data_IF_224670240262
#
_entry.id   IF_224670240262
#
_cell.length_a   1.000
_cell.length_b   1.000
_cell.length_c   1.000
_cell.angle_alpha   90.00
_cell.angle_beta   90.00
_cell.angle_gamma   90.00
#
_symmetry.space_group_name_H-M   'P 1'
#
loop_
_entity.id
_entity.type
_entity.pdbx_description
1 polymer ?
#
# COMPACT_ATOMS: atom_id res chain seq x y z
N UNK A 1 25.97 12.08 0.81
CA UNK A 1 26.91 11.07 1.57
C UNK A 1 26.35 10.50 3.28
N UNK A 2 25.23 10.41 3.81
CA UNK A 2 25.05 9.75 5.00
C UNK A 2 23.66 8.58 3.40
N UNK A 3 23.44 8.59 2.91
CA UNK A 3 22.41 8.14 1.55
C UNK A 3 23.19 7.32 0.97
N UNK A 4 24.08 7.64 0.60
CA UNK A 4 25.07 6.59 -0.26
C UNK A 4 25.68 5.84 0.81
N UNK A 5 25.98 5.74 1.86
CA UNK A 5 26.70 5.12 2.79
C UNK A 5 25.30 4.07 3.27
N UNK A 6 24.39 4.55 3.33
CA UNK A 6 23.14 4.08 3.58
C UNK A 6 22.83 2.59 2.32
N UNK A 7 22.80 3.53 1.26
CA UNK A 7 22.66 2.59 0.36
C UNK A 7 23.89 1.58 -0.30
N UNK A 8 24.97 1.79 -0.05
CA UNK A 8 26.35 0.60 0.41
C UNK A 8 26.01 -0.39 0.93
N UNK A 9 25.38 -0.21 2.72
CA UNK A 9 25.11 -1.26 3.17
C UNK A 9 23.86 -2.01 2.45
N UNK A 10 23.04 -1.45 2.20
CA UNK A 10 21.97 -2.26 1.36
C UNK A 10 22.48 -2.93 0.39
N UNK A 11 23.55 -3.10 -0.15
CA UNK A 11 23.69 -3.46 -1.69
C UNK A 11 24.69 -4.37 -1.14
N UNK A 12 25.73 -4.23 -0.06
CA UNK A 12 26.16 -5.51 0.37
C UNK A 12 25.56 -6.69 1.10
N UNK A 13 24.41 -6.04 1.89
CA UNK A 13 23.40 -7.40 2.54
C UNK A 13 22.83 -8.04 1.32
N UNK A 14 22.36 -7.01 0.54
CA UNK A 14 21.75 -7.41 -0.55
C UNK A 14 22.87 -9.05 -1.60
N UNK A 15 24.12 -8.54 -1.48
CA UNK A 15 25.40 -9.35 -1.91
C UNK A 15 25.94 -10.84 -1.24
N UNK A 16 25.54 -10.12 0.14
CA UNK A 16 26.33 -11.47 1.41
C UNK A 16 24.81 -12.79 1.29
N UNK A 17 23.47 -11.99 0.95
CA UNK A 17 22.53 -13.05 1.28
C UNK A 17 21.82 -13.56 -0.57
N UNK A 18 22.53 -13.22 -1.69
CA UNK A 18 22.30 -13.54 -2.75
C UNK A 18 22.08 -14.81 -2.96
N UNK A 19 20.70 -15.57 -3.22
CA UNK A 19 20.30 -17.15 -3.58
C UNK A 19 20.18 -17.58 -2.29
N UNK A 20 19.73 -16.58 -1.07
CA UNK A 20 19.37 -17.60 0.00
C UNK A 20 17.79 -17.82 -0.23
N UNK A 21 17.83 -19.01 -1.29
CA UNK A 21 15.88 -19.24 -1.35
C UNK A 21 16.35 -20.25 -0.28
N UNK A 22 15.35 -19.67 1.14
CA UNK A 22 15.07 -20.80 1.80
C UNK A 22 13.99 -21.53 1.46
N UNK A 23 13.94 -23.02 1.57
CA UNK A 23 13.65 -24.20 1.02
C UNK A 23 12.46 -24.14 2.25
N UNK A 24 12.20 -23.47 2.88
CA UNK A 24 10.99 -23.41 3.68
C UNK A 24 9.89 -22.16 3.57
N UNK A 25 10.48 -21.39 2.51
CA UNK A 25 9.43 -20.47 1.51
C UNK A 25 8.03 -20.52 1.19
N UNK A 26 7.93 -22.06 0.87
CA UNK A 26 6.33 -22.31 1.01
C UNK A 26 5.91 -23.14 2.02
N UNK A 27 6.73 -23.13 3.67
CA UNK A 27 6.24 -24.00 4.95
C UNK A 27 6.84 -23.33 6.10
N UNK A 28 6.29 -22.02 6.45
CA UNK A 28 7.05 -21.68 7.79
C UNK A 28 5.67 -20.87 8.49
N UNK A 29 5.94 -21.03 9.46
CA UNK A 29 5.32 -20.02 10.57
C UNK A 29 5.17 -18.85 10.49
N UNK A 30 3.98 -17.78 10.73
CA UNK A 30 3.92 -16.80 10.45
C UNK A 30 4.62 -15.78 11.73
N UNK A 31 4.99 -14.53 10.95
CA UNK A 31 6.18 -13.73 11.48
C UNK A 31 5.35 -12.55 11.25
N UNK A 32 5.33 -11.59 12.92
CA UNK A 32 4.98 -9.82 12.85
C UNK A 32 6.28 -9.31 13.76
N UNK A 33 6.36 -8.58 13.26
CA UNK A 33 7.71 -7.28 13.63
C UNK A 33 7.27 -6.27 14.11
N UNK A 34 7.19 -5.18 15.16
CA UNK A 34 7.44 -3.83 15.32
C UNK A 34 8.66 -3.18 15.18
N UNK A 35 8.52 -2.61 13.98
CA UNK A 35 10.71 -2.07 13.34
C UNK A 35 10.51 -0.82 14.16
N UNK A 36 11.25 -0.75 15.18
CA UNK A 36 11.43 0.64 15.56
C UNK A 36 12.82 1.53 14.78
N UNK A 37 12.72 2.83 15.14
CA UNK A 37 14.20 3.51 14.58
C UNK A 37 14.95 3.43 15.73
N UNK A 38 16.40 3.07 15.56
CA UNK A 38 17.48 3.41 16.24
C UNK A 38 17.39 5.05 16.02
N UNK A 39 17.30 5.28 16.89
CA UNK A 39 17.44 6.80 17.38
C UNK A 39 18.24 6.89 18.57
N UNK A 40 19.50 7.39 17.96
CA UNK A 40 21.01 6.97 18.59
C UNK A 40 20.13 7.73 20.47
N UNK A 41 20.05 8.96 20.61
CA UNK A 41 19.66 9.64 21.82
C UNK A 41 18.01 9.97 21.85
N UNK A 42 18.20 9.71 23.49
CA UNK A 42 16.94 9.59 24.26
C UNK A 42 16.47 11.48 24.20
N UNK A 43 17.60 12.36 24.31
CA UNK A 43 17.19 13.50 24.08
C UNK A 43 16.88 14.11 22.78
N UNK A 44 17.31 13.49 21.51
CA UNK A 44 16.83 13.93 20.24
C UNK A 44 15.40 13.73 19.82
N UNK A 45 14.59 12.56 20.46
CA UNK A 45 13.38 11.58 20.80
C UNK A 45 12.24 12.67 21.13
N UNK A 46 12.70 13.30 22.54
CA UNK A 46 11.92 14.52 22.82
C UNK A 46 11.24 15.83 22.20
N UNK A 47 11.76 15.86 20.87
CA UNK A 47 11.76 17.27 20.47
C UNK A 47 11.74 16.81 18.89
N UNK A 48 11.46 15.75 18.61
CA UNK A 48 10.86 15.28 17.38
C UNK A 48 9.56 14.42 17.30
N UNK A 49 8.80 14.73 16.24
CA UNK A 49 7.56 14.12 15.89
C UNK A 49 8.31 12.61 15.75
N UNK A 50 7.15 12.06 16.56
CA UNK A 50 7.51 10.04 16.43
C UNK A 50 7.32 10.29 15.17
N UNK A 51 7.77 8.89 15.02
CA UNK A 51 8.28 8.67 13.57
C UNK A 51 6.94 7.48 13.36
N UNK A 52 6.07 7.17 12.46
CA UNK A 52 4.85 6.32 12.30
C UNK A 52 5.74 4.55 12.49
N UNK A 53 4.81 4.50 13.07
CA UNK A 53 5.18 2.74 13.54
C UNK A 53 4.94 1.88 12.07
N UNK A 54 6.58 0.95 11.74
CA UNK A 54 6.33 -0.01 11.04
C UNK A 54 6.50 -1.19 11.52
N UNK A 55 5.58 -1.51 10.93
CA UNK A 55 4.77 -3.31 11.40
C UNK A 55 5.41 -4.10 9.90
N UNK A 56 6.55 -5.22 10.36
CA UNK A 56 7.02 -6.16 9.42
C UNK A 56 5.53 -7.44 9.49
N UNK A 57 5.16 -8.37 8.02
CA UNK A 57 3.91 -9.28 8.88
C UNK A 57 4.56 -10.26 7.37
N UNK A 58 5.14 -11.12 8.00
CA UNK A 58 5.06 -12.70 7.01
C UNK A 58 3.85 -13.40 7.35
N UNK A 59 3.02 -13.41 6.70
CA UNK A 59 1.89 -14.54 6.94
C UNK A 59 2.28 -16.05 6.75
N UNK A 60 1.45 -16.98 7.78
CA UNK A 60 2.18 -18.58 7.44
C UNK A 60 1.78 -19.21 6.06
N UNK A 61 2.75 -20.08 5.82
CA UNK A 61 2.15 -20.70 4.38
C UNK A 61 2.72 -22.45 4.91
N UNK A 62 1.48 -22.86 3.80
CA UNK A 62 1.80 -24.33 4.34
C UNK A 62 1.71 -25.15 3.12
N UNK A 63 2.35 -26.24 2.61
CA UNK A 63 2.13 -26.75 1.27
C UNK A 63 0.61 -27.34 0.67
N UNK A 64 0.13 -27.35 1.96
CA UNK A 64 -1.44 -27.93 1.79
C UNK A 64 -2.68 -26.85 1.31
N UNK A 65 -1.96 -25.47 1.60
CA UNK A 65 -3.00 -24.36 1.96
C UNK A 65 -2.51 -23.94 0.78
N UNK A 66 -3.97 -23.15 -0.15
CA UNK A 66 -3.82 -22.01 -1.21
C UNK A 66 -3.62 -20.68 -0.62
N UNK A 67 -2.75 -20.11 -0.88
CA UNK A 67 -2.04 -18.66 -0.12
C UNK A 67 -2.84 -17.49 -0.55
N UNK A 68 -3.47 -17.80 -1.75
CA UNK A 68 -4.42 -16.61 -3.01
C UNK A 68 -3.02 -15.46 -3.16
N UNK A 69 -1.81 -15.45 -3.46
CA UNK A 69 -1.06 -14.76 -3.99
C UNK A 69 -1.17 -13.34 -2.92
N UNK A 70 -1.35 -12.00 -3.96
CA UNK A 70 -1.84 -10.48 -3.88
C UNK A 70 -2.80 -10.91 -2.96
N UNK A 71 -3.82 -11.21 -3.10
CA UNK A 71 -5.67 -11.14 -2.48
C UNK A 71 -5.25 -11.39 -1.09
N UNK A 72 -4.61 -12.75 -0.71
CA UNK A 72 -4.52 -13.63 0.89
C UNK A 72 -3.48 -12.33 1.34
N UNK A 73 -2.24 -11.59 0.85
CA UNK A 73 -1.81 -11.39 1.64
C UNK A 73 -1.87 -9.62 2.17
N UNK A 74 -2.64 -9.13 1.34
CA UNK A 74 -3.74 -7.87 1.76
C UNK A 74 -4.93 -8.57 2.79
N UNK A 75 -5.35 -9.48 2.94
CA UNK A 75 -6.23 -9.96 3.43
C UNK A 75 -5.65 -9.87 4.93
N UNK A 76 -4.65 -10.64 4.68
CA UNK A 76 -3.76 -11.13 6.15
C UNK A 76 -3.42 -9.44 6.69
N UNK A 77 -3.24 -8.72 6.40
CA UNK A 77 -2.52 -7.30 6.57
C UNK A 77 -4.02 -6.52 7.01
N UNK A 78 -5.03 -6.59 6.55
CA UNK A 78 -6.06 -6.05 6.81
C UNK A 78 -6.23 -6.40 8.19
N UNK A 79 -6.51 -7.84 8.21
CA UNK A 79 -7.08 -8.59 9.75
C UNK A 79 -5.16 -7.61 10.89
N UNK A 80 -4.00 -8.28 10.45
CA UNK A 80 -3.36 -7.66 11.43
C UNK A 80 -3.23 -6.12 11.94
N UNK A 81 -3.40 -5.41 11.24
CA UNK A 81 -3.98 -3.64 10.88
C UNK A 81 -5.09 -3.49 11.97
N UNK A 82 -5.93 -4.35 11.82
CA UNK A 82 -7.51 -4.34 12.83
C UNK A 82 -7.43 -4.41 14.15
N UNK A 83 -6.19 -5.18 14.48
CA UNK A 83 -5.73 -5.40 15.71
C UNK A 83 -4.85 -4.35 16.30
N UNK A 84 -4.04 -4.03 15.28
CA UNK A 84 -2.65 -3.07 15.69
C UNK A 84 -2.99 -1.72 15.90
N UNK A 85 -3.47 -1.11 14.49
CA UNK A 85 -4.20 -0.03 14.43
C UNK A 85 -5.56 0.27 14.10
N UNK A 86 -6.12 -0.37 13.81
CA UNK A 86 -7.53 -0.30 13.50
C UNK A 86 -8.43 0.99 12.70
N UNK A 87 -7.08 1.41 11.97
CA UNK A 87 -7.33 2.70 11.27
C UNK A 87 -8.60 2.42 10.11
N UNK A 88 -9.69 3.85 10.24
CA UNK A 88 -10.64 3.70 9.35
C UNK A 88 -10.56 3.60 7.58
N UNK A 89 -9.40 3.59 7.29
CA UNK A 89 -8.61 4.13 6.11
C UNK A 89 -7.54 3.71 5.94
N UNK A 90 -7.04 3.16 4.96
CA UNK A 90 -6.06 2.08 4.03
C UNK A 90 -5.76 2.22 2.75
N UNK A 91 -4.42 2.65 2.93
CA UNK A 91 -4.11 2.77 1.68
C UNK A 91 -3.12 1.92 0.75
N UNK A 92 -3.44 1.47 -0.18
CA UNK A 92 -2.82 -0.37 -0.85
C UNK A 92 -1.47 0.72 -2.11
N UNK A 93 -0.42 0.24 -1.82
CA UNK A 93 0.59 0.48 -2.94
C UNK A 93 1.58 -0.38 -3.24
N UNK A 94 1.75 -0.81 -4.33
CA UNK A 94 2.95 -1.86 -4.76
C UNK A 94 4.35 -1.58 -4.70
N UNK A 95 5.59 -2.28 -4.51
CA UNK A 95 6.72 -2.18 -4.50
C UNK A 95 6.99 -1.30 -5.37
N UNK A 96 6.95 -1.18 -6.47
CA UNK A 96 7.12 -0.23 -7.58
C UNK A 96 6.65 1.16 -7.68
N UNK A 97 6.07 1.39 -6.75
CA UNK A 97 5.06 2.75 -6.48
C UNK A 97 5.76 3.39 -4.78
N UNK A 98 5.90 4.49 -5.04
CA UNK A 98 6.25 5.65 -4.29
C UNK A 98 5.17 7.00 -4.18
N UNK A 99 5.28 7.18 -2.84
CA UNK A 99 4.23 8.87 -2.89
C UNK A 99 4.98 10.26 -3.53
N UNK A 100 4.49 10.71 -4.39
CA UNK A 100 5.43 11.45 -4.94
C UNK A 100 4.81 12.80 -4.33
N UNK A 101 3.60 12.80 -3.93
CA UNK A 101 2.93 14.32 -3.78
C UNK A 101 2.38 13.84 -1.93
N UNK A 102 3.35 14.50 -0.83
CA UNK A 102 2.96 14.16 0.56
C UNK A 102 1.54 14.69 0.95
N UNK A 103 1.06 15.18 0.31
CA UNK A 103 -0.29 15.67 0.65
C UNK A 103 -1.40 14.79 0.02
N UNK A 104 -0.86 13.83 -1.00
CA UNK A 104 -1.71 12.75 -1.56
C UNK A 104 -2.62 12.18 -0.13
N UNK A 105 -2.24 12.00 0.99
CA UNK A 105 -3.05 11.08 1.58
C UNK A 105 -4.18 12.35 2.68
N UNK A 106 -3.85 13.79 2.45
CA UNK A 106 -4.78 14.60 2.66
C UNK A 106 -5.87 15.29 1.43
N UNK A 107 -5.40 15.03 0.68
CA UNK A 107 -6.31 15.20 -0.45
C UNK A 107 -7.48 14.03 -0.59
N UNK A 108 -7.12 12.21 -0.43
CA UNK A 108 -7.77 11.80 -0.26
C UNK A 108 -9.08 11.92 0.95
N UNK A 109 -8.77 12.10 2.09
CA UNK A 109 -9.65 12.66 3.16
C UNK A 109 -10.60 13.62 3.36
N UNK A 110 -9.99 14.48 2.16
CA UNK A 110 -11.26 15.34 1.68
C UNK A 110 -12.77 14.98 1.02
N UNK A 111 -12.42 14.02 0.24
CA UNK A 111 -13.34 13.15 -0.39
C UNK A 111 -14.13 11.95 0.95
N UNK A 112 -13.26 11.71 1.80
CA UNK A 112 -13.59 10.59 2.21
C UNK A 112 -14.25 10.59 3.83
N UNK A 113 -13.84 12.34 4.05
CA UNK A 113 -14.83 13.29 4.93
C UNK A 113 -15.71 14.36 4.72
N UNK A 114 -15.60 13.99 3.46
CA UNK A 114 -17.16 15.22 2.76
C UNK A 114 -18.25 14.55 3.51
N UNK A 115 -19.08 15.28 4.29
CA UNK A 115 -20.22 15.15 4.47
C UNK A 115 -21.47 14.40 3.67
N UNK A 116 -21.30 14.84 2.40
CA UNK A 116 -22.41 14.79 1.16
C UNK A 116 -21.78 13.35 0.55
N UNK A 117 -20.76 13.27 0.26
CA UNK A 117 -19.95 12.08 -0.62
C UNK A 117 -19.56 11.12 0.21
N UNK A 118 -18.96 11.35 1.21
CA UNK A 118 -18.65 10.26 2.33
C UNK A 118 -19.09 8.78 2.25
N UNK A 119 -21.19 9.56 2.56
CA UNK A 119 -21.62 8.06 2.88
C UNK A 119 -21.84 7.39 1.86
N UNK A 120 -21.25 7.42 0.84
CA UNK A 120 -21.65 6.93 -0.53
C UNK A 120 -20.38 6.16 -1.32
N UNK A 121 -18.87 6.76 -0.57
CA UNK A 121 -18.24 6.43 -1.51
C UNK A 121 -17.32 5.76 -0.69
N UNK A 122 -16.46 4.73 -1.70
CA UNK A 122 -15.67 3.61 -1.21
C UNK A 122 -14.18 3.80 -1.15
N UNK A 123 -13.86 4.25 -2.15
CA UNK A 123 -12.70 4.68 -2.69
C UNK A 123 -12.09 5.91 -3.07
N UNK A 124 -10.91 6.51 -3.03
CA UNK A 124 -10.28 7.28 -3.49
C UNK A 124 -9.48 6.85 -3.99
N UNK A 125 -9.16 6.93 -5.84
CA UNK A 125 -7.91 6.02 -6.92
C UNK A 125 -7.64 7.42 -7.02
N UNK A 126 -6.01 7.27 -7.38
CA UNK A 126 -5.06 7.81 -7.59
C UNK A 126 -4.67 7.01 -9.24
N UNK A 127 -4.49 8.17 -9.97
CA UNK A 127 -3.41 7.62 -11.20
C UNK A 127 -2.36 6.83 -11.26
N UNK A 128 -1.72 5.92 -11.55
CA UNK A 128 -0.49 5.21 -11.73
C UNK A 128 0.34 6.56 -12.74
N UNK A 129 1.55 7.04 -12.21
CA UNK A 129 2.31 7.50 -13.00
C UNK A 129 3.76 6.52 -12.87
N UNK A 130 3.97 6.18 -13.94
CA UNK A 130 5.27 5.74 -14.21
C UNK A 130 6.33 6.57 -14.69
N UNK A 131 7.47 6.57 -13.98
CA UNK A 131 9.06 7.16 -14.51
C UNK A 131 10.02 6.21 -15.27
N UNK A 132 11.06 6.84 -15.78
CA UNK A 132 11.88 6.22 -17.03
C UNK A 132 11.52 6.18 -18.15
N UNK A 133 10.39 6.74 -18.64
CA UNK A 133 9.47 6.28 -19.78
C UNK A 133 10.48 7.17 -21.04
N UNK A 134 10.73 6.11 -22.57
CA UNK A 134 11.11 6.86 -23.54
C UNK A 134 10.40 8.01 -24.03
N UNK A 135 10.89 9.06 -24.68
CA UNK A 135 9.98 10.22 -25.66
C UNK A 135 9.86 9.43 -26.58
N UNK A 136 9.92 8.54 -27.19
CA UNK A 136 9.55 7.72 -28.50
C UNK A 136 8.62 6.56 -27.80
N UNK A 137 7.83 6.92 -26.60
CA UNK A 137 6.93 5.81 -26.32
C UNK A 137 5.86 5.17 -27.02
N UNK A 138 6.32 4.26 -27.98
CA UNK A 138 5.70 3.88 -28.91
C UNK A 138 4.44 2.70 -28.55
N UNK A 139 4.92 1.89 -26.88
CA UNK A 139 3.86 0.78 -26.18
C UNK A 139 3.42 2.16 -25.18
N UNK A 140 3.07 3.03 -25.37
CA UNK A 140 2.19 4.14 -24.62
C UNK A 140 2.37 3.49 -23.10
N UNK A 141 3.32 3.49 -22.52
CA UNK A 141 3.31 2.51 -21.06
C UNK A 141 2.89 3.34 -19.95
N UNK A 142 2.99 4.96 -20.38
CA UNK A 142 2.25 6.22 -19.44
C UNK A 142 0.81 5.66 -19.50
N UNK A 143 -0.03 4.85 -19.96
CA UNK A 143 -1.32 3.98 -20.14
C UNK A 143 -2.27 5.52 -20.15
N UNK A 144 -2.02 6.53 -20.75
CA UNK A 144 -2.03 8.08 -20.87
C UNK A 144 -4.17 8.13 -20.86
N UNK A 145 -4.83 7.36 -22.13
CA UNK A 145 -5.69 7.12 -22.10
C UNK A 145 -6.42 6.67 -21.33
N UNK A 146 -6.17 5.37 -20.71
CA UNK A 146 -6.41 5.34 -19.41
C UNK A 146 -6.85 5.28 -18.06
N UNK A 147 -6.10 6.43 -16.91
CA UNK A 147 -5.41 7.18 -16.74
C UNK A 147 -6.10 8.95 -16.28
N UNK A 148 -5.97 9.48 -17.84
CA UNK A 148 -6.68 10.64 -17.83
C UNK A 148 -7.63 10.69 -18.60
N UNK A 149 -8.10 10.06 -19.18
CA UNK A 149 -9.86 10.28 -20.02
C UNK A 149 -10.85 9.46 -19.42
N UNK A 150 -10.24 8.23 -19.35
CA UNK A 150 -11.30 7.15 -19.34
C UNK A 150 -11.45 6.93 -17.80
N UNK A 151 -10.52 7.45 -16.66
CA UNK A 151 -10.93 7.44 -15.76
C UNK A 151 -11.80 9.04 -15.15
N UNK A 152 -11.54 9.81 -15.12
CA UNK A 152 -12.11 11.43 -15.36
C UNK A 152 -13.67 10.87 -15.93
N UNK A 153 -14.29 10.35 -16.83
CA UNK A 153 -15.08 9.83 -17.35
C UNK A 153 -15.84 9.07 -16.82
N UNK A 154 -14.64 7.67 -15.97
CA UNK A 154 -15.91 6.86 -15.62
C UNK A 154 -16.39 7.85 -13.98
N UNK A 155 -15.66 8.66 -13.32
CA UNK A 155 -15.94 9.74 -12.18
C UNK A 155 -17.26 10.28 -12.27
N UNK A 156 -17.19 10.61 -13.98
CA UNK A 156 -19.07 11.62 -13.96
C UNK A 156 -19.93 10.35 -13.73
N UNK A 157 -19.62 9.16 -13.51
CA UNK A 157 -20.72 8.02 -13.51
C UNK A 157 -20.45 7.71 -11.75
N UNK A 158 -19.49 6.50 -12.07
CA UNK A 158 -20.11 5.89 -10.89
C UNK A 158 -18.49 5.48 -9.83
N UNK A 159 -17.76 6.36 -10.62
CA UNK A 159 -15.73 6.28 -10.29
C UNK A 159 -15.15 5.31 -11.21
N UNK A 160 -13.71 5.58 -10.96
CA UNK A 160 -12.96 4.52 -11.61
C UNK A 160 -13.02 3.03 -11.09
N UNK A 161 -12.35 2.13 -11.86
CA UNK A 161 -12.37 0.59 -11.29
C UNK A 161 -10.98 1.10 -10.04
N UNK A 162 -10.79 -0.02 -9.28
CA UNK A 162 -9.86 -0.68 -8.35
C UNK A 162 -8.92 -1.11 -9.31
N UNK A 163 -7.30 -0.22 -9.28
CA UNK A 163 -6.19 -0.80 -9.93
C UNK A 163 -5.44 -1.18 -9.48
N UNK A 164 -5.28 -1.79 -8.52
CA UNK A 164 -4.54 -3.00 -7.65
C UNK A 164 -3.44 -2.07 -6.73
N UNK A 165 -2.96 -0.97 -7.09
CA UNK A 165 -2.49 0.06 -6.33
C UNK A 165 -3.07 1.40 -6.07
N UNK A 166 -2.19 2.65 -5.80
CA UNK A 166 -2.73 3.95 -5.61
C UNK A 166 -4.05 4.41 -4.85
N UNK A 167 -4.39 3.87 -3.84
CA UNK A 167 -5.84 4.15 -3.85
C UNK A 167 -6.03 4.08 -2.32
N UNK A 168 -6.47 5.39 -1.78
CA UNK A 168 -7.28 5.04 -0.09
C UNK A 168 -8.65 4.26 -0.27
N UNK A 169 -9.26 3.62 0.43
CA UNK A 169 -10.10 2.63 0.66
C UNK A 169 -10.37 2.47 2.37
N UNK A 170 -11.88 2.99 2.46
CA UNK A 170 -12.61 2.66 3.79
C UNK A 170 -12.41 0.94 4.16
N UNK A 171 -11.94 1.20 5.63
CA UNK A 171 -11.80 -0.37 5.87
C UNK A 171 -13.40 -0.68 5.90
N UNK A 172 -14.13 0.13 6.36
CA UNK A 172 -16.05 -0.36 6.61
C UNK A 172 -16.32 -1.12 4.91
N UNK A 173 -15.88 -0.78 4.15
CA UNK A 173 -15.87 -1.45 2.61
C UNK A 173 -15.39 -2.41 2.67
N UNK A 174 -14.52 -3.03 2.67
CA UNK A 174 -14.02 -4.05 2.91
C UNK A 174 -14.82 -5.50 3.64
N UNK A 175 -14.73 -5.18 4.89
CA UNK A 175 -15.95 -6.00 5.36
C UNK A 175 -17.54 -5.90 5.08
N UNK A 176 -18.01 -4.97 4.83
CA UNK A 176 -19.60 -4.85 4.17
C UNK A 176 -20.16 -5.93 3.10
N UNK A 177 -20.88 -6.90 3.51
CA UNK A 177 -21.65 -7.62 3.01
C UNK A 177 -22.54 -7.02 1.97
N UNK A 178 -23.15 -6.91 0.43
CA UNK A 178 -23.20 -5.83 -0.49
C UNK A 178 -24.79 -6.15 0.66
N UNK A 179 -25.30 -5.10 0.57
CA UNK A 179 -26.62 -5.03 0.84
C UNK A 179 -27.58 -5.33 0.06
N UNK A 180 -28.55 -6.70 0.47
CA UNK A 180 -29.28 -7.40 -0.15
C UNK A 180 -30.57 -6.38 -0.17
N UNK A 181 -30.51 -5.40 -1.51
CA UNK A 181 -31.62 -4.66 -1.40
C UNK A 181 -32.50 -5.56 -1.44
N UNK A 182 -33.50 -5.64 -0.45
CA UNK A 182 -34.73 -6.54 -0.34
C UNK A 182 -35.37 -5.91 -0.92
N UNK A 183 -35.93 -6.54 -2.55
CA UNK A 183 -37.08 -6.88 -3.07
C UNK A 183 -38.44 -7.93 -2.60
#
# INVERSE_FOLDING_TARGET
EKYELFKERVNEYRKRHRGDSSHTSRDHPPTIEVVRGNVPDEVMQAHQDPMPKLIYVSREKRPSHHHHFKAGALNVLLRVSGVMSNSPYILVLDCDMYCNDPSSARQAMCFHLDPRLSPSLMLVQFPQMFHNISENDIYDSKLRPYFWTGWYGMDGLKGPVLSGTCFYIKRESLYRKPVQEGK
#
